data_IF_846714611610
#
_entry.id   IF_846714611610
#
_cell.length_a   1.000
_cell.length_b   1.000
_cell.length_c   1.000
_cell.angle_alpha   90.00
_cell.angle_beta   90.00
_cell.angle_gamma   90.00
#
_symmetry.space_group_name_H-M   'P 1'
#
loop_
_entity.id
_entity.type
_entity.pdbx_description
1 polymer ?
#
# COMPACT_ATOMS: atom_id res chain seq x y z
N UNK A 1 -0.08 -2.81 -30.95
CA UNK A 1 0.65 -3.02 -31.60
C UNK A 1 2.12 -2.96 -30.99
N UNK A 2 2.16 -1.58 -30.58
CA UNK A 2 3.40 -1.43 -29.41
C UNK A 2 3.88 -2.23 -29.30
N UNK A 3 3.39 -2.66 -27.73
CA UNK A 3 3.93 -3.54 -27.10
C UNK A 3 4.50 -5.06 -27.30
N UNK A 4 3.88 -5.77 -28.72
CA UNK A 4 4.54 -6.43 -29.55
C UNK A 4 5.94 -6.59 -29.80
N UNK A 5 6.03 -4.84 -30.84
CA UNK A 5 7.31 -4.87 -31.63
C UNK A 5 8.42 -4.77 -30.23
N UNK A 6 8.20 -4.04 -28.87
CA UNK A 6 9.14 -4.04 -28.51
C UNK A 6 9.36 -5.02 -27.62
N UNK A 7 8.56 -6.06 -27.19
CA UNK A 7 8.82 -7.22 -26.58
C UNK A 7 9.41 -8.30 -28.05
N UNK A 8 9.42 -7.88 -29.11
CA UNK A 8 10.05 -8.72 -29.97
C UNK A 8 11.61 -8.66 -30.13
N UNK A 9 11.85 -7.47 -29.79
CA UNK A 9 12.98 -6.46 -29.63
C UNK A 9 13.92 -6.99 -28.43
N UNK A 10 13.25 -6.96 -27.25
CA UNK A 10 13.97 -6.90 -26.15
C UNK A 10 12.90 -7.86 -25.52
N UNK A 11 12.85 -9.22 -24.76
CA UNK A 11 11.55 -9.73 -24.54
C UNK A 11 11.81 -9.34 -23.17
N UNK A 12 12.83 -9.38 -22.14
CA UNK A 12 13.01 -9.14 -21.20
C UNK A 12 12.57 -7.60 -20.56
N UNK A 13 12.23 -6.72 -21.05
CA UNK A 13 11.68 -5.45 -20.85
C UNK A 13 10.89 -5.39 -19.62
N UNK A 14 10.34 -4.64 -18.52
CA UNK A 14 9.41 -4.46 -18.04
C UNK A 14 8.58 -3.54 -19.24
N UNK A 15 7.43 -4.00 -19.55
CA UNK A 15 6.00 -2.72 -20.01
C UNK A 15 5.47 -2.80 -19.54
N UNK A 16 5.27 -1.37 -19.24
CA UNK A 16 3.30 -1.08 -18.01
C UNK A 16 2.96 -0.25 -19.56
N UNK A 17 1.63 -0.83 -20.07
CA UNK A 17 0.44 -0.28 -20.68
C UNK A 17 -0.53 0.42 -20.48
N UNK A 18 -1.23 1.68 -20.85
CA UNK A 18 -2.59 1.83 -20.58
C UNK A 18 -3.28 1.60 -21.78
N UNK A 19 -4.74 1.07 -20.84
CA UNK A 19 -5.30 0.52 -22.32
C UNK A 19 -6.95 1.50 -22.08
N UNK A 20 -8.07 1.25 -23.09
CA UNK A 20 -8.95 1.94 -22.66
C UNK A 20 -10.00 0.82 -22.35
N UNK A 21 -10.11 0.09 -22.93
CA UNK A 21 -11.28 -0.94 -22.53
C UNK A 21 -10.86 -2.62 -22.24
N UNK A 22 -11.48 -3.04 -21.43
CA UNK A 22 -10.96 -4.23 -20.54
C UNK A 22 -10.90 -5.32 -21.69
N UNK A 23 -11.83 -5.90 -22.31
CA UNK A 23 -11.72 -6.94 -23.39
C UNK A 23 -10.27 -7.27 -24.07
N UNK A 24 -9.63 -6.00 -24.03
CA UNK A 24 -8.40 -6.17 -24.99
C UNK A 24 -7.16 -6.30 -23.89
N UNK A 25 -7.38 -6.34 -22.78
CA UNK A 25 -6.08 -6.91 -21.83
C UNK A 25 -5.75 -8.38 -22.43
N UNK A 26 -7.29 -9.21 -22.90
CA UNK A 26 -6.97 -10.24 -23.20
C UNK A 26 -5.69 -11.03 -24.30
N UNK A 27 -5.47 -9.66 -25.31
CA UNK A 27 -5.08 -9.64 -25.99
C UNK A 27 -3.28 -10.00 -25.57
N UNK A 28 -3.03 -8.84 -24.68
CA UNK A 28 -1.61 -8.74 -24.14
C UNK A 28 -1.04 -10.38 -23.25
N UNK A 29 -2.12 -11.17 -22.97
CA UNK A 29 -1.97 -12.39 -21.96
C UNK A 29 -1.65 -13.20 -23.53
N UNK A 30 -1.54 -13.13 -24.88
CA UNK A 30 -1.72 -14.01 -25.88
C UNK A 30 0.23 -13.56 -26.14
N UNK A 31 0.45 -12.66 -25.80
CA UNK A 31 1.96 -12.35 -26.15
C UNK A 31 3.02 -13.38 -25.46
N UNK A 32 3.91 -14.17 -26.07
CA UNK A 32 4.77 -15.31 -25.43
C UNK A 32 5.47 -14.62 -24.03
N UNK A 33 5.87 -13.60 -24.44
CA UNK A 33 6.93 -12.67 -23.68
C UNK A 33 6.43 -11.77 -23.06
N UNK A 34 5.13 -11.96 -22.74
CA UNK A 34 4.72 -11.03 -21.68
C UNK A 34 4.07 -11.75 -20.22
N UNK A 35 5.20 -10.90 -19.04
CA UNK A 35 5.04 -11.63 -17.84
C UNK A 35 4.99 -10.66 -16.60
N UNK A 36 3.71 -10.89 -16.32
CA UNK A 36 3.08 -10.18 -15.42
C UNK A 36 3.98 -10.53 -14.06
N UNK A 37 4.41 -11.71 -13.88
CA UNK A 37 5.42 -11.56 -12.76
C UNK A 37 6.41 -10.78 -12.72
N UNK A 38 7.30 -10.71 -13.91
CA UNK A 38 8.42 -9.35 -13.95
C UNK A 38 8.17 -8.34 -14.05
N UNK A 39 6.51 -8.03 -14.06
CA UNK A 39 5.98 -6.57 -13.78
C UNK A 39 5.48 -5.98 -14.78
N UNK A 40 5.29 -6.59 -15.74
CA UNK A 40 4.46 -6.09 -16.87
C UNK A 40 2.62 -5.88 -16.69
N UNK A 41 2.67 -4.71 -16.24
CA UNK A 41 1.63 -4.31 -16.16
C UNK A 41 0.54 -3.57 -16.93
N UNK A 42 -0.76 -3.73 -17.49
CA UNK A 42 -1.61 -3.53 -18.23
C UNK A 42 -2.44 -2.70 -17.25
N UNK A 43 -2.77 -1.13 -17.17
CA UNK A 43 -3.59 0.01 -17.07
C UNK A 43 -4.86 0.01 -17.37
N UNK A 44 -5.99 -0.73 -17.07
CA UNK A 44 -7.34 -0.56 -17.67
C UNK A 44 -8.05 0.56 -17.10
N UNK A 45 -8.27 1.87 -17.57
CA UNK A 45 -8.82 3.23 -17.48
C UNK A 45 -10.28 2.40 -17.39
N UNK A 46 -11.09 1.88 -18.12
CA UNK A 46 -12.31 1.61 -17.72
C UNK A 46 -12.99 0.83 -16.60
N UNK A 47 -11.75 -0.14 -16.43
CA UNK A 47 -11.44 -0.98 -14.91
C UNK A 47 -11.78 -0.64 -14.10
N UNK A 48 -10.46 0.74 -13.36
CA UNK A 48 -10.08 1.58 -12.93
C UNK A 48 -11.41 2.53 -12.23
N UNK A 49 -11.91 2.86 -13.49
CA UNK A 49 -12.96 4.20 -13.52
C UNK A 49 -14.13 3.68 -13.07
N UNK A 50 -14.65 2.49 -13.55
CA UNK A 50 -15.90 1.76 -12.79
C UNK A 50 -15.90 1.11 -11.79
N UNK A 51 -14.48 0.44 -11.43
CA UNK A 51 -14.16 0.41 -10.05
C UNK A 51 -14.28 0.97 -9.02
N UNK A 52 -13.63 2.60 -9.16
CA UNK A 52 -13.40 3.41 -8.26
C UNK A 52 -15.03 3.90 -8.04
N UNK A 53 -16.05 3.58 -8.91
CA UNK A 53 -17.16 4.64 -8.84
C UNK A 53 -18.20 3.21 -8.32
N UNK A 54 -18.00 2.34 -7.96
CA UNK A 54 -18.89 0.77 -7.31
C UNK A 54 -18.06 0.96 -6.34
N UNK A 55 -16.87 1.48 -5.71
CA UNK A 55 -16.55 1.33 -4.57
C UNK A 55 -16.97 2.22 -3.53
N UNK A 56 -17.15 3.32 -4.24
CA UNK A 56 -17.77 5.41 -4.26
C UNK A 56 -19.08 4.50 -3.66
N UNK A 57 -19.76 3.63 -4.41
CA UNK A 57 -21.28 3.29 -4.28
C UNK A 57 -21.21 2.76 -2.71
N UNK A 58 -20.58 2.03 -1.90
CA UNK A 58 -20.12 1.18 -0.70
C UNK A 58 -19.83 2.02 0.09
N UNK A 59 -18.96 3.42 0.11
CA UNK A 59 -18.73 4.16 0.89
C UNK A 59 -17.89 5.40 0.17
N UNK A 60 -18.84 6.68 0.37
CA UNK A 60 -18.88 7.65 -0.50
C UNK A 60 -17.68 8.59 -0.16
N UNK A 61 -17.10 8.72 -1.28
CA UNK A 61 -15.84 9.60 -0.93
C UNK A 61 -14.57 8.68 -0.91
N UNK A 62 -14.37 7.37 -0.74
CA UNK A 62 -13.51 6.50 -1.08
C UNK A 62 -12.83 6.63 -2.35
N UNK A 63 -12.97 6.96 -3.73
CA UNK A 63 -12.75 7.31 -5.50
C UNK A 63 -11.88 8.04 -4.73
N UNK A 64 -12.15 9.19 -4.20
CA UNK A 64 -11.51 10.68 -3.76
C UNK A 64 -9.95 10.31 -2.96
N UNK A 65 -10.41 9.52 -1.88
CA UNK A 65 -9.36 8.93 -1.12
C UNK A 65 -8.32 8.26 -2.12
N UNK A 66 -8.60 7.22 -2.61
CA UNK A 66 -7.34 6.64 -3.37
C UNK A 66 -7.04 7.36 -4.62
N UNK A 67 -7.40 7.83 -5.06
CA UNK A 67 -7.11 8.81 -5.71
C UNK A 67 -6.09 9.70 -5.41
N UNK A 68 -5.59 10.15 -4.19
CA UNK A 68 -4.98 11.47 -3.49
C UNK A 68 -3.78 10.12 -3.39
N UNK A 69 -3.95 9.33 -3.11
CA UNK A 69 -2.79 8.40 -2.29
C UNK A 69 -2.10 7.44 -3.35
N UNK A 70 -2.42 7.89 -4.78
CA UNK A 70 -1.50 7.53 -5.97
C UNK A 70 -1.51 9.18 -6.58
N UNK A 71 -1.33 10.03 -5.93
CA UNK A 71 -1.01 11.31 -6.23
C UNK A 71 -0.06 11.89 -5.37
N UNK A 72 1.73 11.90 -6.03
CA UNK A 72 2.22 12.79 -5.26
C UNK A 72 1.83 14.52 -5.10
N UNK A 73 1.96 15.00 -3.79
CA UNK A 73 0.97 15.73 -3.49
C UNK A 73 2.20 16.39 -1.99
N UNK A 74 2.36 17.77 -2.58
CA UNK A 74 3.04 18.61 -1.60
C UNK A 74 2.01 18.87 -0.62
N UNK A 75 2.50 18.65 0.77
CA UNK A 75 1.85 19.53 2.02
C UNK A 75 2.03 20.59 2.06
N UNK A 76 0.82 21.24 1.88
CA UNK A 76 0.32 22.98 1.73
C UNK A 76 -0.55 23.22 3.00
N UNK A 77 0.61 24.26 3.49
CA UNK A 77 0.32 24.87 5.38
C UNK A 77 -0.94 25.81 4.90
N UNK A 78 -2.07 25.50 5.59
CA UNK A 78 -2.96 26.56 5.80
C UNK A 78 -3.37 27.03 7.34
N UNK A 79 -2.66 28.07 7.52
CA UNK A 79 -2.84 28.42 9.13
C UNK A 79 -4.33 28.96 9.69
N UNK A 80 -5.39 29.00 8.71
CA UNK A 80 -6.51 29.29 8.88
C UNK A 80 -7.44 27.69 9.11
N UNK A 81 -8.43 27.71 10.12
CA UNK A 81 -9.08 26.61 10.35
C UNK A 81 -10.01 26.43 9.36
N UNK A 82 -9.95 25.78 8.50
CA UNK A 82 -11.15 25.42 7.62
C UNK A 82 -10.96 24.14 7.27
N UNK A 83 -11.76 23.85 6.23
CA UNK A 83 -12.15 22.31 6.03
C UNK A 83 -11.12 21.81 5.08
N UNK A 84 -10.01 22.70 4.38
CA UNK A 84 -9.04 22.70 3.31
C UNK A 84 -7.72 22.45 3.44
N UNK A 85 -7.48 22.80 5.57
CA UNK A 85 -6.68 22.63 6.26
C UNK A 85 -6.73 20.75 6.49
N UNK A 86 -7.81 20.11 6.99
CA UNK A 86 -7.68 19.17 7.68
C UNK A 86 -7.87 17.97 5.73
N UNK A 87 -8.44 18.82 5.51
CA UNK A 87 -7.87 17.73 3.76
C UNK A 87 -7.05 17.49 3.39
N UNK A 88 -6.35 18.60 3.36
CA UNK A 88 -4.65 18.65 2.82
C UNK A 88 -4.01 17.75 3.28
N UNK A 89 -4.31 17.58 5.14
CA UNK A 89 -3.43 16.91 5.87
C UNK A 89 -3.33 14.85 5.44
N UNK A 90 -5.24 15.01 5.08
CA UNK A 90 -5.25 13.91 4.08
C UNK A 90 -4.32 13.56 3.00
N UNK A 91 -4.46 14.47 2.08
CA UNK A 91 -3.73 14.75 0.67
C UNK A 91 -2.18 14.55 0.95
N UNK A 92 -1.37 14.69 1.81
CA UNK A 92 0.21 14.40 1.92
C UNK A 92 0.24 12.59 2.24
N UNK A 93 -0.54 12.11 1.99
CA UNK A 93 -0.57 10.33 2.93
C UNK A 93 -0.52 10.09 1.35
N UNK A 94 0.54 9.16 1.37
CA UNK A 94 0.99 8.44 0.26
C UNK A 94 0.93 6.92 0.36
N UNK A 95 0.68 5.71 -0.84
CA UNK A 95 0.87 4.42 -0.20
C UNK A 95 2.34 4.17 -0.73
N UNK A 96 2.65 3.15 0.08
CA UNK A 96 3.67 2.89 -0.06
C UNK A 96 4.06 1.24 0.01
N UNK A 97 5.41 0.46 0.06
CA UNK A 97 4.96 -0.93 0.13
C UNK A 97 6.33 -1.21 0.83
N UNK A 98 6.99 -1.96 1.88
CA UNK A 98 7.78 -2.23 3.29
C UNK A 98 7.78 -3.54 3.28
N UNK A 99 9.13 -4.56 3.52
CA UNK A 99 8.68 -5.64 3.90
C UNK A 99 9.11 -5.99 5.64
N UNK A 100 8.18 -6.84 6.14
CA UNK A 100 8.13 -6.68 6.97
C UNK A 100 9.20 -7.45 8.01
N UNK A 101 9.54 -6.77 9.36
CA UNK A 101 10.79 -7.05 9.84
C UNK A 101 10.14 -8.80 9.94
N UNK A 102 11.43 -9.62 10.67
CA UNK A 102 11.34 -10.58 10.94
C UNK A 102 10.48 -10.75 12.58
N UNK A 103 10.61 -9.95 13.17
CA UNK A 103 10.46 -9.99 14.35
C UNK A 103 8.52 -10.03 14.39
N UNK A 104 7.85 -9.66 13.11
CA UNK A 104 6.33 -9.87 12.89
C UNK A 104 5.90 -11.37 12.44
N UNK A 105 6.84 -12.37 12.10
CA UNK A 105 6.76 -13.62 12.02
C UNK A 105 5.68 -14.31 12.35
N UNK A 106 4.83 -15.53 12.30
CA UNK A 106 4.12 -15.97 13.33
C UNK A 106 2.98 -15.02 14.09
N UNK A 107 3.47 -13.66 13.90
CA UNK A 107 2.15 -13.04 14.75
C UNK A 107 0.60 -12.67 13.46
N UNK A 108 -0.41 -12.49 14.23
CA UNK A 108 -1.95 -12.36 13.45
C UNK A 108 -1.51 -10.78 12.74
N UNK A 109 -2.72 -10.53 12.24
CA UNK A 109 -3.22 -9.05 11.66
C UNK A 109 -3.71 -8.28 12.80
N UNK A 110 -4.07 -8.44 13.32
CA UNK A 110 -4.70 -7.29 14.34
C UNK A 110 -3.81 -7.14 15.61
N UNK A 111 -2.75 -8.00 16.10
CA UNK A 111 -1.58 -7.25 16.82
C UNK A 111 -1.17 -6.24 16.20
N UNK A 112 -0.94 -5.73 15.03
CA UNK A 112 -0.55 -4.53 14.32
C UNK A 112 -1.56 -3.30 14.60
N UNK A 113 -2.49 -3.47 15.87
CA UNK A 113 -3.01 -1.69 15.99
C UNK A 113 -1.94 -0.92 16.26
N UNK A 114 -0.77 -1.38 16.31
CA UNK A 114 0.60 -0.59 16.69
C UNK A 114 1.05 -0.12 15.69
N UNK A 115 0.62 -0.66 14.55
CA UNK A 115 0.87 0.17 12.72
C UNK A 115 -0.40 0.76 12.62
N UNK A 116 -0.74 1.88 12.78
CA UNK A 116 -2.31 1.87 12.63
C UNK A 116 -2.92 2.63 11.08
N UNK A 117 -1.55 2.02 10.30
CA UNK A 117 -2.09 2.28 8.51
C UNK A 117 -1.45 1.01 8.29
N UNK A 118 -1.76 -0.45 8.22
CA UNK A 118 -1.44 -1.28 7.23
C UNK A 118 -2.72 -1.68 6.23
N UNK A 119 -2.86 -1.28 5.31
CA UNK A 119 -4.12 -1.90 4.52
C UNK A 119 -4.03 -3.59 4.46
N UNK A 120 -2.55 -3.98 3.99
CA UNK A 120 -2.92 -5.68 3.70
C UNK A 120 -1.47 -5.72 3.71
N UNK A 121 -0.90 -7.33 3.13
CA UNK A 121 0.45 -7.77 3.18
C UNK A 121 0.03 -8.79 2.29
N UNK A 122 1.03 -9.20 1.23
CA UNK A 122 1.21 -10.17 0.06
C UNK A 122 1.81 -11.11 0.70
N UNK A 123 1.75 -12.70 1.03
CA UNK A 123 1.86 -13.76 1.73
C UNK A 123 2.80 -14.69 0.39
N UNK A 124 2.61 -14.38 -0.77
CA UNK A 124 3.34 -14.84 -1.65
C UNK A 124 2.95 -13.91 -3.12
N UNK A 125 3.71 -14.32 -4.02
CA UNK A 125 3.55 -13.11 -5.47
C UNK A 125 1.93 -13.62 -6.03
N UNK A 126 1.30 -14.14 -5.22
CA UNK A 126 -0.59 -14.60 -6.00
C UNK A 126 -1.17 -13.95 -5.28
N UNK A 127 -0.81 -13.00 -4.26
CA UNK A 127 -2.41 -12.73 -3.20
C UNK A 127 -1.86 -11.78 -2.38
N UNK A 128 -2.50 -10.34 -2.70
CA UNK A 128 -3.09 -9.16 -1.68
C UNK A 128 -3.64 -9.55 -0.73
N UNK A 129 -3.49 -9.87 0.35
CA UNK A 129 -4.74 -9.89 0.98
C UNK A 129 -4.79 -8.36 1.90
N UNK A 130 -6.26 -7.62 1.95
CA UNK A 130 -6.67 -6.59 2.69
C UNK A 130 -7.30 -6.98 3.87
N UNK A 131 -6.72 -6.15 5.37
CA UNK A 131 -7.39 -6.72 6.15
C UNK A 131 -7.04 -8.27 6.44
N UNK A 132 -6.38 -8.87 6.62
CA UNK A 132 -6.72 -10.38 6.54
C UNK A 132 -6.95 -11.02 8.35
N UNK A 133 -7.88 -11.65 8.81
CA UNK A 133 -8.43 -12.39 10.00
C UNK A 133 -7.21 -12.91 10.44
N UNK A 134 -7.43 -12.87 11.85
CA UNK A 134 -6.99 -13.44 12.79
C UNK A 134 -5.69 -15.16 12.97
N UNK A 135 -6.82 -15.64 11.64
CA UNK A 135 -6.18 -16.93 10.98
C UNK A 135 -5.39 -17.01 10.67
N UNK A 136 -4.55 -16.14 9.75
CA UNK A 136 -3.82 -15.74 8.93
C UNK A 136 -2.48 -15.10 9.92
N UNK A 137 -1.47 -15.92 9.90
CA UNK A 137 -0.13 -15.73 10.25
C UNK A 137 0.71 -14.65 9.54
N UNK A 138 1.59 -13.83 9.67
CA UNK A 138 2.87 -13.29 8.41
C UNK A 138 3.38 -14.20 8.28
N UNK A 139 4.62 -14.22 7.34
CA UNK A 139 5.11 -15.20 7.04
C UNK A 139 6.66 -14.24 6.74
N UNK A 140 8.04 -15.25 6.72
CA UNK A 140 8.98 -14.56 6.61
C UNK A 140 9.08 -13.63 4.77
N UNK A 141 9.62 -12.39 4.98
CA UNK A 141 9.57 -11.67 3.89
C UNK A 141 8.50 -11.39 2.86
N UNK A 142 7.33 -11.08 3.85
CA UNK A 142 5.84 -10.59 3.82
C UNK A 142 6.23 -9.15 3.38
N UNK A 143 6.02 -8.75 2.35
CA UNK A 143 5.68 -7.47 2.01
C UNK A 143 4.39 -6.82 2.61
N UNK A 144 4.17 -5.39 3.48
CA UNK A 144 3.55 -5.02 3.38
C UNK A 144 3.31 -3.52 3.08
N UNK A 145 1.56 -3.21 3.06
CA UNK A 145 1.31 -2.03 2.28
C UNK A 145 0.37 -0.93 3.64
N UNK A 146 1.52 -0.04 3.34
CA UNK A 146 1.42 1.30 4.67
C UNK A 146 1.05 2.91 3.96
N UNK A 147 0.20 3.37 3.85
CA UNK A 147 -0.23 4.62 4.25
C UNK A 147 0.51 5.63 5.47
N UNK A 148 1.34 6.65 4.82
CA UNK A 148 2.43 7.54 5.47
C UNK A 148 2.40 8.80 4.99
N UNK A 149 2.76 9.57 5.74
CA UNK A 149 3.51 11.37 4.98
C UNK A 149 4.88 10.96 4.36
N UNK A 150 5.35 10.34 5.13
CA UNK A 150 6.81 9.91 4.75
C UNK A 150 7.28 8.48 4.63
N UNK A 151 8.22 8.39 3.59
CA UNK A 151 8.76 7.08 2.97
C UNK A 151 9.59 6.85 4.40
N UNK A 152 10.26 7.95 5.25
CA UNK A 152 11.03 7.42 6.35
C UNK A 152 10.15 7.11 7.63
N UNK A 153 8.89 7.58 7.65
CA UNK A 153 8.28 6.49 8.81
C UNK A 153 8.30 5.59 8.62
N UNK A 154 8.50 4.83 7.92
CA UNK A 154 8.15 3.18 7.81
C UNK A 154 9.04 2.34 7.67
N UNK A 155 10.63 2.73 8.14
CA UNK A 155 12.01 1.87 7.93
C UNK A 155 11.78 1.08 9.75
N UNK A 156 12.25 0.40 9.03
CA UNK A 156 12.58 -0.60 10.25
C UNK A 156 12.94 -0.24 12.10
N UNK A 157 14.30 0.73 11.90
CA UNK A 157 14.86 1.85 13.00
C UNK A 157 13.68 2.47 13.65
N UNK A 158 12.57 3.43 12.92
CA UNK A 158 11.27 3.99 13.51
C UNK A 158 10.06 3.39 14.20
N UNK A 159 10.45 2.15 14.30
CA UNK A 159 9.18 1.44 14.86
C UNK A 159 10.02 0.59 16.02
N UNK A 160 9.98 0.89 17.05
CA UNK A 160 10.55 0.71 18.45
C UNK A 160 9.18 -0.72 18.84
N UNK A 161 9.23 -1.73 17.94
CA UNK A 161 8.23 -2.62 18.01
C UNK A 161 8.79 -4.24 18.87
N UNK A 162 9.32 -3.77 20.21
CA UNK A 162 9.09 -5.01 21.15
C UNK A 162 8.04 -5.78 21.10
N UNK A 163 8.35 -7.11 21.17
CA UNK A 163 7.12 -8.27 21.28
C UNK A 163 6.62 -7.59 22.77
N UNK A 164 5.48 -7.95 23.06
CA UNK A 164 5.06 -7.53 24.37
C UNK A 164 4.99 -8.83 25.45
N UNK A 165 5.49 -9.93 24.63
CA UNK A 165 6.27 -10.94 25.89
C UNK A 165 7.66 -10.01 26.44
N UNK A 166 8.38 -9.29 26.33
CA UNK A 166 9.37 -8.64 27.21
C UNK A 166 9.10 -7.94 28.15
N UNK A 167 7.67 -7.10 28.09
CA UNK A 167 7.73 -6.12 29.12
C UNK A 167 7.20 -6.81 30.54
N UNK A 168 7.70 -6.33 31.60
CA UNK A 168 7.50 -6.64 33.24
C UNK A 168 6.21 -6.30 33.82
N UNK A 169 5.66 -7.27 34.13
CA UNK A 169 4.22 -7.64 34.80
C UNK A 169 3.85 -6.31 36.10
N UNK A 170 4.50 -5.08 35.60
CA UNK A 170 3.60 -4.28 36.43
C UNK A 170 4.11 -2.65 35.75
N UNK A 171 2.85 -2.54 34.99
CA UNK A 171 2.32 -0.78 34.64
C UNK A 171 0.84 -0.90 34.26
N UNK A 172 -0.13 0.21 35.01
CA UNK A 172 -1.67 -0.27 34.24
C UNK A 172 -1.26 0.55 33.55
N UNK A 173 -2.35 0.22 32.05
CA UNK A 173 -2.58 1.18 30.70
C UNK A 173 -2.24 2.63 30.49
N UNK A 174 -1.75 2.81 29.84
CA UNK A 174 -1.12 4.21 29.53
C UNK A 174 0.34 4.36 28.76
N UNK A 175 0.68 3.61 27.33
CA UNK A 175 1.65 4.02 26.48
C UNK A 175 1.67 5.19 26.04
N UNK A 176 1.56 6.50 26.52
CA UNK A 176 2.33 7.85 25.72
C UNK A 176 3.54 7.27 24.82
N UNK A 177 3.48 7.44 23.30
CA UNK A 177 4.53 7.33 22.92
C UNK A 177 5.68 8.80 23.04
N UNK A 178 6.70 8.36 23.67
CA UNK A 178 7.60 9.62 23.83
C UNK A 178 8.70 9.90 22.66
N UNK A 179 7.75 11.13 22.20
CA UNK A 179 9.07 11.95 20.90
C UNK A 179 10.26 12.33 21.56
N UNK A 180 11.32 11.63 21.49
CA UNK A 180 12.51 12.16 21.99
C UNK A 180 12.76 13.55 20.83
N UNK A 181 13.14 14.59 21.74
CA UNK A 181 13.56 15.57 21.04
C UNK A 181 15.02 15.25 20.34
N UNK A 182 15.00 15.47 18.71
CA UNK A 182 16.34 15.62 18.19
C UNK A 182 17.46 16.77 18.78
N UNK A 183 18.23 16.54 18.95
CA UNK A 183 19.86 17.33 19.61
C UNK A 183 20.10 17.84 18.31
#
# INVERSE_FOLDING_TARGET
>A
IRVISIKNYHPKIRIITQMLQYHNKAHLLNIPSWNWKEGDDAICLAELKLGFIAQSCLAQGLSTMLANLFSMRSFIKIEEDTWQKYYLEGVANEMYTEYLSSAFVGLSFPPCKLCDVTLGWSTNPRSTLINPGNHVKMQEGTLGFFIASDAKEQQPSSLPCLPLSTLPPERPSTLTCSSSPLV
#
